data_IF_142804664722
#
_entry.id   IF_142804664722
#
_cell.length_a   1.000
_cell.length_b   1.000
_cell.length_c   1.000
_cell.angle_alpha   90.00
_cell.angle_beta   90.00
_cell.angle_gamma   90.00
#
_symmetry.space_group_name_H-M   'P 1'
#
loop_
_entity.id
_entity.type
_entity.pdbx_description
1 polymer ?
#
# COMPACT_ATOMS: atom_id res chain seq x y z
N UNK A 1 -2.28 7.31 -0.81
CA UNK A 1 -2.40 8.18 -1.68
C UNK A 1 -1.11 8.85 -2.39
N UNK A 2 -0.77 9.76 -1.75
CA UNK A 2 0.65 10.41 -2.45
C UNK A 2 1.76 9.63 -2.93
N UNK A 3 1.92 8.19 -2.42
CA UNK A 3 2.38 7.15 -3.17
C UNK A 3 1.85 6.77 -4.97
N UNK A 4 1.12 6.62 -5.23
CA UNK A 4 0.88 6.67 -6.67
C UNK A 4 0.58 7.49 -7.04
N UNK A 5 0.56 8.82 -7.10
CA UNK A 5 1.08 9.60 -7.45
C UNK A 5 2.27 9.94 -8.34
N UNK A 6 2.14 10.47 -10.28
CA UNK A 6 2.98 10.60 -10.61
C UNK A 6 3.66 11.69 -10.89
N UNK A 7 2.79 13.02 -10.48
CA UNK A 7 3.34 14.37 -11.07
C UNK A 7 3.56 14.65 -9.18
N UNK A 8 4.09 16.13 -9.03
CA UNK A 8 4.33 16.87 -8.35
C UNK A 8 2.76 17.39 -7.64
N UNK A 9 2.06 17.58 -8.57
CA UNK A 9 0.67 18.76 -8.08
C UNK A 9 -0.36 17.73 -8.02
N UNK A 10 0.07 16.09 -8.45
CA UNK A 10 -1.03 14.96 -7.81
C UNK A 10 -0.63 14.76 -6.73
N UNK A 11 1.04 14.58 -6.03
CA UNK A 11 1.03 14.67 -4.72
C UNK A 11 0.39 15.82 -3.51
N UNK A 12 0.75 17.18 -4.29
CA UNK A 12 -0.16 18.04 -3.36
C UNK A 12 -1.26 17.94 -3.05
N UNK A 13 -2.16 17.88 -4.26
CA UNK A 13 -3.55 17.68 -3.93
C UNK A 13 -4.20 16.41 -3.42
N UNK A 14 -3.09 15.33 -3.31
CA UNK A 14 -3.46 14.34 -2.23
C UNK A 14 -3.13 14.45 -1.03
N UNK A 15 -2.40 15.91 -0.40
CA UNK A 15 -2.33 15.66 0.93
C UNK A 15 -3.36 16.53 1.05
N UNK A 16 -3.26 17.45 0.54
CA UNK A 16 -4.08 19.23 0.55
C UNK A 16 -5.99 18.84 1.42
N UNK A 17 -6.41 18.37 0.39
CA UNK A 17 -8.17 17.21 0.75
C UNK A 17 -7.86 17.54 2.26
N UNK A 18 -7.49 15.52 2.31
CA UNK A 18 -7.13 15.11 3.69
C UNK A 18 -6.96 15.73 4.76
N UNK A 19 -5.91 16.25 4.61
CA UNK A 19 -5.67 17.31 6.04
C UNK A 19 -6.04 18.88 5.98
N UNK A 20 -7.14 18.94 5.05
CA UNK A 20 -8.05 19.99 5.63
C UNK A 20 -9.20 19.31 5.93
N UNK A 21 -9.92 18.61 5.72
CA UNK A 21 -10.95 17.68 6.18
C UNK A 21 -10.65 17.39 7.23
N UNK A 22 -9.35 16.72 7.94
CA UNK A 22 -8.86 16.00 9.06
C UNK A 22 -8.89 18.00 10.29
N UNK A 23 -8.40 18.68 9.74
CA UNK A 23 -8.18 20.13 10.68
C UNK A 23 -9.89 20.73 10.72
N UNK A 24 -10.58 20.64 9.90
CA UNK A 24 -12.10 21.04 9.67
C UNK A 24 -12.88 20.60 10.82
N UNK A 25 -12.34 18.87 10.84
CA UNK A 25 -13.19 18.36 11.62
C UNK A 25 -12.71 18.47 13.38
N UNK A 26 -11.84 19.43 13.21
CA UNK A 26 -11.27 19.46 15.16
C UNK A 26 -10.81 17.99 15.22
N UNK A 27 -10.07 17.51 14.27
CA UNK A 27 -9.27 16.33 14.69
C UNK A 27 -7.65 16.33 15.64
N UNK A 28 -7.18 15.74 16.33
CA UNK A 28 -6.06 16.22 17.05
C UNK A 28 -5.14 15.69 16.93
N UNK A 29 -4.00 16.45 16.26
CA UNK A 29 -2.62 15.73 15.63
C UNK A 29 -1.39 16.21 16.83
N UNK A 30 -0.98 14.90 17.66
CA UNK A 30 -0.32 15.42 18.92
C UNK A 30 1.11 15.93 18.28
N UNK A 31 1.58 16.04 17.16
CA UNK A 31 3.10 16.53 16.82
C UNK A 31 2.28 18.15 16.66
N UNK A 32 1.47 18.24 16.25
CA UNK A 32 0.88 19.83 15.73
C UNK A 32 0.59 20.74 17.16
N UNK A 33 0.32 19.52 18.14
CA UNK A 33 -0.14 20.04 19.52
C UNK A 33 1.30 20.54 20.32
N UNK A 34 2.27 19.60 19.89
CA UNK A 34 3.23 20.07 20.34
C UNK A 34 4.05 21.63 19.58
N UNK A 35 3.32 21.61 18.80
CA UNK A 35 4.08 22.71 18.40
C UNK A 35 3.29 24.16 19.24
N UNK A 36 1.63 23.83 18.82
CA UNK A 36 0.65 24.95 18.75
C UNK A 36 0.85 25.06 20.63
N UNK A 37 1.12 24.21 21.52
CA UNK A 37 0.13 24.65 22.87
C UNK A 37 1.63 25.12 23.34
N UNK A 38 3.18 24.61 23.36
CA UNK A 38 4.09 25.49 23.68
C UNK A 38 4.25 26.70 23.23
N UNK A 39 3.55 27.50 22.18
CA UNK A 39 4.12 28.39 21.58
C UNK A 39 2.48 29.38 22.24
N UNK A 40 1.50 28.84 22.57
CA UNK A 40 0.50 29.51 23.18
C UNK A 40 1.23 29.62 24.84
N UNK A 41 1.70 28.28 25.38
CA UNK A 41 2.54 28.92 26.78
C UNK A 41 3.28 29.84 26.86
N UNK A 42 4.31 30.29 25.79
CA UNK A 42 5.11 31.22 25.78
C UNK A 42 4.78 32.46 25.33
N UNK A 43 3.55 32.74 24.35
CA UNK A 43 3.02 33.61 24.48
C UNK A 43 2.04 34.38 25.62
N UNK A 44 1.51 33.57 26.85
CA UNK A 44 1.13 34.05 27.64
C UNK A 44 1.90 34.51 28.35
N UNK A 45 3.18 34.71 28.20
CA UNK A 45 3.85 35.55 29.35
C UNK A 45 3.88 37.32 28.41
N UNK A 46 3.01 37.52 27.36
CA UNK A 46 3.52 38.64 26.72
C UNK A 46 1.92 39.57 26.84
N UNK A 47 1.92 40.17 27.46
CA UNK A 47 0.35 41.02 28.01
C UNK A 47 0.19 41.59 26.35
N UNK A 48 0.86 42.27 25.91
CA UNK A 48 0.02 42.58 24.50
C UNK A 48 -0.12 42.13 23.19
N UNK A 49 -0.04 40.63 23.33
CA UNK A 49 -0.47 39.36 22.99
C UNK A 49 -1.82 39.14 23.29
N UNK A 50 -1.90 38.92 24.46
CA UNK A 50 -2.59 38.23 25.33
C UNK A 50 -4.37 39.41 24.90
N UNK A 51 -4.16 40.96 25.42
CA UNK A 51 -4.27 41.36 24.84
C UNK A 51 -5.46 41.78 23.76
N UNK A 52 -4.58 41.45 22.74
CA UNK A 52 -4.78 41.68 21.30
C UNK A 52 -5.58 40.46 20.88
N UNK A 53 -5.40 39.01 22.02
CA UNK A 53 -5.97 37.69 21.23
C UNK A 53 -7.71 37.98 22.14
N UNK A 54 -7.95 39.27 22.80
CA UNK A 54 -9.39 39.25 23.09
C UNK A 54 -9.20 38.65 25.03
N UNK A 55 -8.28 38.73 25.89
CA UNK A 55 -8.27 38.38 27.09
C UNK A 55 -8.80 36.90 27.18
N UNK A 56 -8.79 35.94 26.31
CA UNK A 56 -9.26 34.09 26.69
C UNK A 56 -8.43 33.94 28.13
N UNK A 57 -9.37 32.67 28.36
CA UNK A 57 -9.69 31.73 29.76
C UNK A 57 -8.09 31.11 29.66
N UNK A 58 -6.77 31.80 29.76
CA UNK A 58 -5.83 30.89 29.87
C UNK A 58 -4.95 30.45 30.98
N UNK A 59 -6.08 30.25 32.38
CA UNK A 59 -5.98 29.32 33.30
C UNK A 59 -5.56 27.66 32.94
N UNK A 60 -6.23 27.01 31.68
CA UNK A 60 -6.11 25.68 31.94
C UNK A 60 -4.84 25.09 30.97
N UNK A 61 -4.40 26.35 30.61
CA UNK A 61 -3.20 26.41 30.00
C UNK A 61 -1.84 26.31 30.56
N UNK A 62 -1.72 24.91 31.13
CA UNK A 62 -0.57 24.58 32.25
C UNK A 62 0.37 23.41 30.92
N UNK A 63 1.31 22.77 31.69
CA UNK A 63 2.34 21.89 31.13
C UNK A 63 1.81 21.02 31.79
N UNK A 64 1.21 20.57 32.78
CA UNK A 64 0.14 19.76 33.30
C UNK A 64 -1.00 19.20 32.44
N UNK A 65 -1.25 20.03 32.30
CA UNK A 65 -2.82 20.26 31.35
C UNK A 65 -2.76 19.57 30.43
N UNK A 66 -1.64 19.90 28.98
CA UNK A 66 -1.09 19.75 28.25
C UNK A 66 -0.70 18.22 28.30
N UNK A 67 -0.16 17.58 28.76
CA UNK A 67 0.78 16.78 28.82
C UNK A 67 -0.56 15.41 28.99
N UNK A 68 -1.53 15.86 30.20
CA UNK A 68 -2.50 14.14 30.87
C UNK A 68 -3.58 14.99 29.67
N UNK A 69 -4.15 15.98 29.39
CA UNK A 69 -5.41 15.87 28.96
C UNK A 69 -5.42 16.51 27.24
N UNK A 70 -4.29 16.90 26.51
CA UNK A 70 -4.08 16.77 25.34
C UNK A 70 -2.92 15.76 25.02
N UNK A 71 -1.75 15.40 25.20
CA UNK A 71 -0.82 14.79 24.68
C UNK A 71 -0.96 13.64 24.53
N UNK A 72 -1.59 13.05 25.93
CA UNK A 72 -1.04 11.09 26.10
C UNK A 72 -2.81 10.71 25.48
N UNK A 73 -3.89 11.11 25.72
CA UNK A 73 -4.88 10.50 24.65
C UNK A 73 -4.93 10.88 23.33
N UNK A 74 -4.35 12.36 22.87
CA UNK A 74 -4.24 12.08 21.02
C UNK A 74 -3.06 11.39 20.83
N UNK A 75 -2.17 11.03 21.31
CA UNK A 75 -1.02 9.90 20.88
C UNK A 75 -1.91 9.40 20.78
N UNK A 76 -2.34 8.66 21.50
CA UNK A 76 -2.94 6.72 22.06
C UNK A 76 -4.07 7.27 20.92
N UNK A 77 -4.57 8.28 20.65
CA UNK A 77 -5.69 8.18 19.46
C UNK A 77 -5.01 7.82 18.28
N UNK A 78 -3.96 8.35 17.84
CA UNK A 78 -3.36 8.57 16.77
C UNK A 78 -2.46 7.43 16.36
N UNK A 79 -1.99 6.31 17.03
CA UNK A 79 -1.46 5.24 17.12
C UNK A 79 -2.54 4.75 17.16
N UNK A 80 -3.64 4.66 17.82
CA UNK A 80 -4.90 3.44 17.43
C UNK A 80 -5.40 3.25 16.55
N UNK A 81 -5.69 5.12 15.41
CA UNK A 81 -6.01 5.41 14.66
C UNK A 81 -5.04 4.58 13.12
N UNK A 82 -3.78 4.58 13.45
CA UNK A 82 -2.65 4.02 12.36
C UNK A 82 -2.91 2.80 12.43
N UNK A 83 -2.90 2.13 13.51
CA UNK A 83 -3.45 0.86 13.50
C UNK A 83 -4.26 0.40 13.06
N UNK A 84 -5.56 0.72 13.25
CA UNK A 84 -6.57 0.14 12.71
C UNK A 84 -6.70 0.47 11.47
N UNK A 85 -6.18 1.96 10.82
CA UNK A 85 -6.37 2.01 9.29
C UNK A 85 -5.40 0.45 8.76
N UNK A 86 -4.42 0.72 8.91
CA UNK A 86 -3.32 -0.48 8.68
C UNK A 86 -3.62 -1.66 8.71
N UNK A 87 -4.05 -2.41 9.80
CA UNK A 87 -4.37 -3.56 10.16
C UNK A 87 -6.16 -4.03 9.30
N UNK A 88 -7.10 -2.86 8.87
CA UNK A 88 -8.36 -3.03 8.02
C UNK A 88 -7.38 -3.10 6.59
N UNK A 89 -6.58 -2.52 6.54
CA UNK A 89 -6.11 -2.55 4.61
C UNK A 89 -5.77 -3.88 4.46
N UNK A 90 -4.61 -4.65 5.53
CA UNK A 90 -4.14 -5.63 5.53
C UNK A 90 -5.53 -7.19 5.63
N UNK A 91 -6.55 -6.98 6.22
CA UNK A 91 -7.25 -7.83 6.09
C UNK A 91 -8.21 -7.44 5.18
N UNK A 92 -8.12 -6.47 4.10
CA UNK A 92 -9.11 -6.32 3.16
C UNK A 92 -8.32 -6.84 1.80
N UNK A 93 -6.55 -6.27 1.95
CA UNK A 93 -6.24 -7.43 0.90
C UNK A 93 -5.80 -8.74 0.66
N UNK A 94 -5.84 -9.43 2.42
CA UNK A 94 -5.60 -10.57 2.15
C UNK A 94 -6.87 -12.01 2.36
N UNK A 95 -8.10 -11.09 2.50
CA UNK A 95 -9.52 -11.95 2.03
C UNK A 95 -10.16 -12.88 0.83
N UNK A 96 -8.81 -12.28 -0.29
CA UNK A 96 -9.03 -12.99 -1.63
C UNK A 96 -8.09 -14.01 -1.77
N UNK A 97 -7.65 -14.75 -0.94
CA UNK A 97 -7.11 -16.08 -1.19
C UNK A 97 -8.04 -17.58 -1.53
N UNK A 98 -8.50 -16.77 -1.28
CA UNK A 98 -9.85 -18.55 -0.74
C UNK A 98 -10.48 -18.74 -2.40
N UNK A 99 -10.19 -18.32 -3.11
CA UNK A 99 -11.20 -18.49 -4.59
C UNK A 99 -9.92 -18.80 -6.03
N UNK A 100 -8.69 -19.22 -5.59
CA UNK A 100 -7.52 -20.51 -7.03
C UNK A 100 -7.47 -21.30 -6.04
N UNK A 101 -8.21 -22.25 -6.06
CA UNK A 101 -8.29 -23.85 -5.53
C UNK A 101 -8.79 -24.31 -6.69
N UNK A 102 -8.55 -24.24 -8.06
CA UNK A 102 -8.03 -25.30 -8.68
C UNK A 102 -7.48 -25.86 -8.15
N UNK A 103 -7.38 -27.30 -7.78
CA UNK A 103 -7.18 -28.26 -7.19
C UNK A 103 -5.32 -28.61 -7.71
N UNK A 104 -4.61 -28.28 -6.78
CA UNK A 104 -3.03 -29.07 -6.88
C UNK A 104 -2.69 -29.70 -5.23
N UNK A 105 -3.31 -30.39 -4.68
CA UNK A 105 -2.49 -31.44 -3.78
C UNK A 105 -1.13 -31.15 -3.82
N UNK A 106 -0.83 -30.81 -2.65
CA UNK A 106 0.82 -31.19 -1.95
C UNK A 106 1.05 -32.53 -1.76
N UNK A 107 0.69 -33.29 -2.30
CA UNK A 107 1.72 -34.78 -1.84
C UNK A 107 2.98 -34.54 -1.86
N UNK A 108 4.01 -34.52 -1.05
CA UNK A 108 5.11 -34.51 -1.29
C UNK A 108 5.69 -36.03 -1.86
N UNK A 109 6.15 -35.49 -3.04
CA UNK A 109 6.58 -36.25 -3.86
C UNK A 109 8.50 -36.54 -3.97
N UNK A 110 8.16 -38.20 -2.59
CA UNK A 110 9.39 -38.38 -2.66
C UNK A 110 9.63 -39.53 -3.55
N UNK A 111 10.23 -38.82 -4.85
CA UNK A 111 9.80 -38.93 -6.33
C UNK A 111 11.08 -40.63 -6.58
N UNK A 112 10.07 -41.79 -6.43
CA UNK A 112 10.51 -43.29 -6.70
C UNK A 112 10.43 -43.66 -8.31
N UNK A 113 11.38 -43.78 -9.09
CA UNK A 113 11.60 -43.73 -9.90
C UNK A 113 11.30 -44.93 -11.10
N UNK A 114 9.79 -45.07 -10.86
CA UNK A 114 9.31 -46.12 -11.58
C UNK A 114 7.55 -46.20 -11.76
N UNK A 115 7.08 -44.94 -12.54
CA UNK A 115 6.02 -44.46 -13.61
C UNK A 115 5.87 -43.66 -14.50
N UNK A 116 6.30 -44.87 -15.64
CA UNK A 116 6.26 -44.24 -17.16
C UNK A 116 5.16 -44.55 -17.09
N UNK A 117 4.68 -43.57 -18.42
CA UNK A 117 3.44 -43.71 -19.66
C UNK A 117 2.00 -43.78 -18.55
N UNK A 118 1.39 -42.41 -19.00
CA UNK A 118 -0.31 -42.53 -19.17
C UNK A 118 -0.24 -40.99 -19.04
N UNK A 119 0.42 -40.07 -19.63
CA UNK A 119 -0.29 -38.29 -19.96
C UNK A 119 0.42 -37.77 -21.17
N UNK A 120 -0.10 -38.50 -21.90
CA UNK A 120 0.03 -37.69 -23.16
C UNK A 120 -1.02 -37.52 -24.11
N UNK A 121 -2.28 -37.37 -23.89
CA UNK A 121 -3.24 -37.06 -24.39
C UNK A 121 -4.40 -35.95 -24.43
N UNK A 122 -3.82 -34.80 -25.33
CA UNK A 122 -4.84 -33.78 -25.38
C UNK A 122 -4.12 -32.38 -25.98
N UNK A 123 -3.07 -32.66 -27.17
CA UNK A 123 -2.86 -31.25 -27.82
C UNK A 123 -3.52 -31.23 -28.76
N UNK A 124 -4.31 -29.85 -28.56
CA UNK A 124 -5.56 -29.61 -29.86
C UNK A 124 -5.32 -29.54 -31.11
N UNK A 125 -6.06 -30.22 -32.06
CA UNK A 125 -5.39 -30.46 -33.46
C UNK A 125 -5.01 -29.07 -33.95
N UNK A 126 -5.23 -27.41 -33.64
CA UNK A 126 -4.91 -26.43 -33.95
C UNK A 126 -3.25 -26.49 -33.74
N UNK A 127 -2.97 -26.59 -32.58
CA UNK A 127 -1.64 -27.08 -32.00
C UNK A 127 -0.46 -27.77 -33.57
N UNK A 128 -1.06 -28.93 -33.32
CA UNK A 128 -0.41 -29.90 -34.43
C UNK A 128 -0.22 -29.32 -35.46
N UNK A 129 -1.11 -29.01 -36.23
CA UNK A 129 -1.17 -28.27 -37.78
C UNK A 129 0.27 -27.01 -37.36
N UNK A 130 0.00 -26.65 -36.59
CA UNK A 130 1.50 -25.45 -36.35
C UNK A 130 2.29 -25.85 -36.32
N UNK A 131 3.02 -27.13 -35.47
CA UNK A 131 4.22 -27.96 -35.09
C UNK A 131 4.46 -28.59 -36.52
N UNK A 132 3.62 -29.27 -36.74
CA UNK A 132 3.77 -29.66 -38.02
C UNK A 132 4.94 -28.79 -39.41
N UNK A 133 3.55 -27.44 -39.38
CA UNK A 133 4.29 -26.31 -40.56
C UNK A 133 5.74 -26.43 -39.98
N UNK A 134 5.73 -25.60 -39.01
CA UNK A 134 6.76 -25.45 -38.16
C UNK A 134 8.34 -25.84 -38.90
N UNK A 135 8.11 -27.68 -38.47
CA UNK A 135 8.66 -28.72 -38.44
C UNK A 135 9.00 -28.73 -40.39
N UNK A 136 8.30 -28.64 -41.18
CA UNK A 136 8.19 -28.40 -42.52
C UNK A 136 9.57 -27.40 -43.35
N UNK A 137 8.66 -26.14 -42.71
CA UNK A 137 9.82 -25.00 -42.94
C UNK A 137 11.20 -24.98 -42.11
N UNK A 138 11.55 -25.46 -41.45
CA UNK A 138 12.59 -26.35 -41.05
C UNK A 138 13.72 -27.20 -41.93
N UNK A 139 12.85 -28.41 -42.22
CA UNK A 139 13.25 -28.90 -43.37
C UNK A 139 13.86 -28.20 -44.55
N UNK A 140 12.76 -27.65 -45.18
CA UNK A 140 12.97 -26.65 -46.55
C UNK A 140 14.22 -25.40 -46.17
N UNK A 141 14.16 -25.00 -44.93
CA UNK A 141 15.12 -24.34 -44.86
C UNK A 141 16.86 -24.92 -44.78
N UNK A 142 16.84 -26.03 -44.48
CA UNK A 142 17.90 -26.67 -43.82
C UNK A 142 18.42 -27.39 -45.59
N UNK A 143 17.40 -28.02 -46.44
CA UNK A 143 17.62 -28.14 -47.87
C UNK A 143 18.20 -27.29 -48.74
N UNK A 144 17.35 -25.90 -48.73
CA UNK A 144 17.93 -24.30 -49.22
C UNK A 144 19.54 -23.98 -48.82
N UNK A 145 19.90 -24.46 -47.99
CA UNK A 145 21.14 -24.37 -47.46
C UNK A 145 22.07 -24.82 -48.34
N UNK A 146 22.02 -26.45 -47.66
CA UNK A 146 22.59 -27.72 -48.05
C UNK A 146 22.76 -27.46 -49.46
N UNK A 147 21.98 -26.77 -50.48
CA UNK A 147 22.06 -26.91 -52.04
C UNK A 147 22.65 -25.54 -52.89
N UNK A 148 23.26 -24.56 -51.52
CA UNK A 148 23.96 -23.31 -52.30
C UNK A 148 25.28 -23.51 -51.54
N UNK A 149 25.95 -24.62 -51.00
CA UNK A 149 27.07 -24.94 -50.86
C UNK A 149 27.71 -25.99 -51.91
N UNK A 150 27.11 -26.56 -53.26
CA UNK A 150 27.60 -27.02 -53.85
C UNK A 150 27.48 -26.35 -55.48
#
# INVERSE_FOLDING_TARGET
MSTSARSTIGKIFSILFPVMAFVTSGFEHSVANMFFIPLGLWLKNFDSVVSAAGSPDISSLTWGNFFYRNLLPVTLGNILGGLIFVGFLYWFVYRTKDTICGSSNLQDDEQDPLSTKNEAQSIPEHIKIKINENIQRRKNNEKSTKKKDI
#
